data_IF_157149548691
#
_entry.id   IF_157149548691
#
_cell.length_a   1.000
_cell.length_b   1.000
_cell.length_c   1.000
_cell.angle_alpha   90.00
_cell.angle_beta   90.00
_cell.angle_gamma   90.00
#
_symmetry.space_group_name_H-M   'P 1'
#
loop_
_entity.id
_entity.type
_entity.pdbx_description
1 polymer ?
#
# COMPACT_ATOMS: atom_id res chain seq x y z
N UNK A 1 14.24 31.64 -10.57
CA UNK A 1 13.32 31.41 -9.42
C UNK A 1 12.26 30.36 -10.41
N UNK A 2 12.36 30.64 -11.86
CA UNK A 2 11.61 29.04 -12.12
C UNK A 2 11.55 27.97 -12.15
N UNK A 3 12.84 27.36 -12.15
CA UNK A 3 13.37 26.37 -11.77
C UNK A 3 13.02 25.94 -10.57
N UNK A 4 13.05 26.52 -9.36
CA UNK A 4 12.85 25.88 -7.88
C UNK A 4 11.60 25.59 -8.19
N UNK A 5 10.26 25.72 -8.68
CA UNK A 5 9.17 25.01 -8.66
C UNK A 5 9.10 23.91 -9.19
N UNK A 6 9.89 23.75 -9.95
CA UNK A 6 9.69 22.67 -10.87
C UNK A 6 10.21 21.87 -9.92
N UNK A 7 11.35 21.36 -9.40
CA UNK A 7 11.98 20.60 -7.96
C UNK A 7 10.39 20.43 -6.83
N UNK A 8 10.18 21.51 -6.17
CA UNK A 8 9.29 21.21 -5.42
C UNK A 8 8.09 20.25 -6.09
N UNK A 9 7.42 20.43 -6.82
CA UNK A 9 6.42 20.11 -7.39
C UNK A 9 6.42 18.34 -7.55
N UNK A 10 8.00 18.34 -8.18
CA UNK A 10 8.22 17.01 -8.53
C UNK A 10 8.17 15.63 -7.06
N UNK A 11 8.96 16.74 -6.16
CA UNK A 11 8.85 15.70 -4.74
C UNK A 11 7.57 15.74 -3.99
N UNK A 12 6.67 16.47 -4.54
CA UNK A 12 4.78 16.01 -3.92
C UNK A 12 4.49 14.88 -4.63
N UNK A 13 4.42 14.30 -5.71
CA UNK A 13 4.02 13.50 -6.71
C UNK A 13 4.89 12.52 -6.29
N UNK A 14 6.04 11.93 -6.22
CA UNK A 14 6.84 10.44 -5.78
C UNK A 14 6.28 10.27 -4.28
N UNK A 15 5.44 11.12 -3.51
CA UNK A 15 5.11 10.80 -2.28
C UNK A 15 4.11 9.79 -2.22
N UNK A 16 3.51 10.03 -3.55
CA UNK A 16 1.84 9.19 -3.34
C UNK A 16 2.09 7.92 -4.76
N UNK A 17 3.46 7.82 -5.11
CA UNK A 17 3.84 6.88 -5.36
C UNK A 17 3.87 5.31 -5.10
N UNK A 18 3.99 5.29 -3.29
CA UNK A 18 3.94 3.77 -3.01
C UNK A 18 2.69 3.73 -1.65
N UNK A 19 1.73 3.61 -2.60
CA UNK A 19 0.72 2.68 -1.72
C UNK A 19 0.79 0.93 -1.35
N UNK A 20 1.62 0.08 -1.01
CA UNK A 20 1.64 -1.16 -1.13
C UNK A 20 0.06 -1.72 -1.38
N UNK A 21 -0.12 -2.43 -1.75
CA UNK A 21 -0.98 -3.71 -2.08
C UNK A 21 -0.85 -4.43 -1.17
N UNK A 22 -2.27 -4.67 0.04
CA UNK A 22 -2.20 -5.47 0.68
C UNK A 22 -2.78 -6.90 0.79
N UNK A 23 -2.51 -7.53 -0.13
CA UNK A 23 -3.50 -8.46 -0.50
C UNK A 23 -3.33 -9.93 0.21
N UNK A 24 -2.12 -9.52 0.98
CA UNK A 24 -2.22 -11.04 2.31
C UNK A 24 -3.38 -10.54 3.55
N UNK A 25 -3.91 -9.17 3.55
CA UNK A 25 -4.40 -8.96 4.66
C UNK A 25 -5.54 -8.96 4.06
N UNK A 26 -6.24 -9.13 2.59
CA UNK A 26 -7.50 -9.68 2.43
C UNK A 26 -7.46 -10.78 2.64
N UNK A 27 -6.02 -11.48 2.08
CA UNK A 27 -6.20 -12.81 2.03
C UNK A 27 -6.89 -13.34 3.69
N UNK A 28 -6.35 -12.92 4.98
CA UNK A 28 -6.42 -13.55 6.06
C UNK A 28 -7.91 -13.08 6.42
N UNK A 29 -8.96 -12.66 6.09
CA UNK A 29 -10.51 -12.27 6.07
C UNK A 29 -11.48 -12.43 5.07
N UNK A 30 -10.74 -13.45 3.85
CA UNK A 30 -12.20 -14.15 3.41
C UNK A 30 -12.01 -15.19 3.26
N UNK A 31 -13.42 -15.80 2.65
CA UNK A 31 -13.52 -17.08 2.05
C UNK A 31 -12.16 -18.05 1.17
N UNK A 32 -12.32 -18.74 1.24
CA UNK A 32 -10.95 -20.05 0.54
C UNK A 32 -11.43 -19.80 -0.90
N UNK A 33 -12.51 -19.03 -1.35
CA UNK A 33 -12.75 -19.13 -2.96
C UNK A 33 -11.56 -17.69 -3.02
N UNK A 34 -11.88 -16.92 -2.54
CA UNK A 34 -11.45 -15.45 -2.58
C UNK A 34 -10.27 -15.52 -2.49
N UNK A 35 -9.82 -16.60 -1.27
CA UNK A 35 -8.25 -16.76 -0.95
C UNK A 35 -7.71 -17.17 -2.03
N UNK A 36 -8.31 -18.17 -2.70
CA UNK A 36 -7.06 -18.82 -3.72
C UNK A 36 -6.92 -18.04 -4.69
N UNK A 37 -8.38 -16.85 -5.00
CA UNK A 37 -7.75 -15.44 -5.91
C UNK A 37 -7.25 -14.83 -5.93
N UNK A 38 -6.74 -14.65 -4.42
CA UNK A 38 -6.22 -13.53 -3.73
C UNK A 38 -4.32 -13.97 -3.97
N UNK A 39 -4.15 -15.62 -3.67
CA UNK A 39 -3.32 -15.89 -3.88
C UNK A 39 -2.56 -16.26 -5.41
N UNK A 40 -3.23 -16.56 -6.59
CA UNK A 40 -2.88 -16.32 -7.85
C UNK A 40 -2.42 -14.90 -7.78
N UNK A 41 -3.29 -13.90 -7.33
CA UNK A 41 -2.80 -12.93 -7.45
C UNK A 41 -1.56 -11.93 -7.17
N UNK A 42 -0.87 -12.74 -5.86
CA UNK A 42 -0.24 -12.49 -5.09
C UNK A 42 1.72 -12.71 -6.07
N UNK A 43 1.18 -14.44 -6.51
CA UNK A 43 2.04 -14.85 -7.12
C UNK A 43 2.47 -14.83 -8.64
N UNK A 44 1.36 -13.59 -9.33
CA UNK A 44 1.47 -13.79 -10.93
C UNK A 44 2.38 -12.21 -10.65
N UNK A 45 3.81 -12.32 -10.76
CA UNK A 45 4.75 -11.25 -10.99
C UNK A 45 4.85 -10.79 -12.42
N UNK A 46 4.07 -11.40 -13.50
CA UNK A 46 4.04 -10.79 -14.88
C UNK A 46 2.98 -9.14 -14.71
N UNK A 47 2.10 -9.94 -13.47
CA UNK A 47 1.03 -8.77 -13.36
C UNK A 47 1.11 -7.45 -13.10
N UNK A 48 0.94 -6.32 -13.69
CA UNK A 48 1.46 -4.74 -13.47
C UNK A 48 0.65 -4.34 -12.15
N UNK A 49 0.96 -3.60 -11.12
CA UNK A 49 0.82 -2.77 -10.10
C UNK A 49 -0.43 -2.56 -10.34
N UNK A 50 -1.45 -1.93 -11.17
CA UNK A 50 -2.43 -1.19 -11.20
C UNK A 50 -3.54 -2.54 -11.71
N UNK A 51 -3.25 -3.55 -12.44
CA UNK A 51 -3.68 -4.28 -12.67
C UNK A 51 -4.35 -5.63 -11.18
N UNK A 52 -3.57 -5.90 -10.68
CA UNK A 52 -3.03 -6.30 -9.13
C UNK A 52 -3.86 -5.73 -8.44
N UNK A 53 -3.69 -3.87 -8.34
CA UNK A 53 -4.73 -3.22 -7.18
C UNK A 53 -6.68 -3.95 -7.71
N UNK A 54 -6.71 -2.96 -9.01
CA UNK A 54 -7.92 -3.67 -9.60
C UNK A 54 -8.68 -4.76 -9.13
N UNK A 55 -8.22 -6.29 -9.27
CA UNK A 55 -8.81 -7.12 -8.74
C UNK A 55 -8.73 -7.26 -7.52
N UNK A 56 -8.08 -7.06 -6.61
CA UNK A 56 -7.75 -6.82 -5.03
C UNK A 56 -8.95 -5.73 -5.12
N UNK A 57 -9.30 -4.34 -5.39
CA UNK A 57 -10.33 -3.93 -4.62
C UNK A 57 -11.55 -4.71 -5.44
N UNK A 58 -11.80 -5.50 -6.52
CA UNK A 58 -13.09 -6.26 -7.04
C UNK A 58 -13.49 -7.03 -6.18
N UNK A 59 -12.35 -8.27 -5.57
CA UNK A 59 -12.61 -9.01 -4.38
C UNK A 59 -12.84 -8.56 -2.84
N UNK A 60 -12.29 -7.60 -2.79
CA UNK A 60 -13.01 -6.23 -1.66
C UNK A 60 -14.24 -6.20 -1.64
N UNK A 61 -14.67 -5.41 -2.85
CA UNK A 61 -15.83 -4.94 -2.77
C UNK A 61 -17.13 -5.76 -2.96
N UNK A 62 -16.84 -7.22 -3.09
CA UNK A 62 -18.07 -8.05 -2.96
C UNK A 62 -18.25 -8.56 -1.58
N UNK A 63 -16.80 -8.21 -0.47
CA UNK A 63 -16.83 -8.58 0.77
C UNK A 63 -18.20 -8.04 1.25
N UNK A 64 -18.21 -8.59 2.78
CA UNK A 64 -19.10 -8.18 3.52
C UNK A 64 -18.63 -6.80 4.44
N UNK A 65 -19.57 -5.94 4.63
CA UNK A 65 -18.59 -4.53 5.88
C UNK A 65 -18.01 -4.96 6.24
N UNK A 66 -18.17 -6.07 7.08
CA UNK A 66 -17.65 -6.01 8.32
C UNK A 66 -16.09 -6.74 7.86
N UNK A 67 -15.93 -7.50 7.01
CA UNK A 67 -13.97 -7.54 6.30
C UNK A 67 -14.04 -6.37 5.83
N UNK A 68 -14.76 -5.36 4.72
CA UNK A 68 -14.26 -4.12 4.46
C UNK A 68 -13.35 -3.38 5.70
N UNK A 69 -14.51 -3.45 6.71
CA UNK A 69 -13.74 -2.40 7.82
C UNK A 69 -12.76 -2.82 8.76
N UNK A 70 -12.57 -4.83 8.47
CA UNK A 70 -11.36 -5.19 9.19
C UNK A 70 -10.33 -5.20 8.37
N UNK A 71 -9.96 -4.62 7.29
CA UNK A 71 -9.49 -4.74 5.98
C UNK A 71 -8.54 -3.67 6.52
N UNK A 72 -9.42 -2.43 5.94
CA UNK A 72 -9.38 -1.04 6.44
C UNK A 72 -8.19 -0.77 7.25
N UNK A 73 -8.85 -1.31 8.76
CA UNK A 73 -8.21 -1.21 10.03
C UNK A 73 -6.67 -1.69 9.84
N UNK A 74 -6.70 -2.97 9.11
CA UNK A 74 -5.27 -3.15 8.94
C UNK A 74 -4.30 -2.94 8.07
N UNK A 75 -4.55 -2.25 7.11
CA UNK A 75 -4.27 -1.46 6.09
C UNK A 75 -3.88 0.10 6.84
N UNK A 76 -4.00 0.95 7.80
CA UNK A 76 -3.78 1.41 8.45
C UNK A 76 -3.19 1.75 9.16
N UNK A 77 -3.25 0.38 9.97
CA UNK A 77 -2.11 0.03 11.26
C UNK A 77 -0.94 0.01 10.98
N UNK A 78 -0.94 -0.81 9.83
CA UNK A 78 0.76 -1.21 8.55
C UNK A 78 1.30 0.27 8.09
N UNK A 79 -0.09 1.16 7.42
CA UNK A 79 0.64 2.69 7.18
C UNK A 79 1.54 3.27 7.82
N UNK A 80 0.61 3.45 9.13
CA UNK A 80 1.02 4.33 10.30
C UNK A 80 2.33 3.51 11.33
N UNK A 81 2.75 2.07 10.88
CA UNK A 81 4.12 1.37 11.69
C UNK A 81 5.19 2.07 10.17
N UNK A 82 4.30 1.93 8.94
CA UNK A 82 5.79 2.27 7.99
C UNK A 82 6.40 3.73 8.35
N UNK A 83 5.18 4.83 8.50
CA UNK A 83 5.22 6.01 8.24
C UNK A 83 6.39 6.61 9.70
N UNK A 84 5.83 5.85 10.95
CA UNK A 84 6.64 5.88 12.10
C UNK A 84 7.80 5.40 11.77
N UNK A 85 8.26 4.24 10.88
CA UNK A 85 9.75 3.67 10.47
C UNK A 85 10.77 4.15 10.16
N UNK A 86 10.30 5.25 8.79
CA UNK A 86 10.39 5.78 7.83
C UNK A 86 10.75 7.37 8.40
N UNK A 87 10.11 7.73 9.61
CA UNK A 87 10.46 8.86 10.32
C UNK A 87 11.31 8.75 10.98
N UNK A 88 11.53 7.42 12.06
CA UNK A 88 13.14 7.28 12.70
C UNK A 88 13.99 6.86 12.04
N UNK A 89 14.63 6.48 10.56
CA UNK A 89 15.02 6.44 9.36
C UNK A 89 15.43 7.87 9.14
N UNK A 90 14.88 8.53 9.16
CA UNK A 90 15.08 9.79 8.52
C UNK A 90 15.82 11.19 9.67
N UNK A 91 15.60 10.79 10.70
CA UNK A 91 15.99 11.11 12.08
C UNK A 91 17.60 10.26 12.16
N UNK A 92 17.76 9.33 11.96
CA UNK A 92 19.40 8.69 12.58
C UNK A 92 20.09 8.78 11.05
N UNK A 93 19.42 9.02 9.88
CA UNK A 93 20.00 9.97 9.31
C UNK A 93 20.09 11.43 9.22
N UNK A 94 19.75 12.38 9.45
CA UNK A 94 19.86 13.22 9.54
C UNK A 94 21.17 13.59 10.58
N UNK A 95 20.67 12.97 11.76
CA UNK A 95 21.82 12.86 13.03
C UNK A 95 23.38 12.09 12.47
N UNK A 96 23.45 11.23 11.34
CA UNK A 96 24.66 10.91 10.34
C UNK A 96 25.18 11.75 9.87
N UNK A 97 24.28 12.88 9.36
CA UNK A 97 24.81 14.20 8.38
C UNK A 97 25.36 15.39 8.92
N UNK A 98 24.66 15.59 10.51
CA UNK A 98 25.47 16.19 11.25
C UNK A 98 26.69 16.73 11.83
#
# INVERSE_FOLDING_TARGET
MRATFLILAFFIVVSFAYDPIFVNDLKALVSDDDQKALDIIDKDQEMNRSKKKEKVDEILARQSEEVKKSYEEAVQHKKNRRQTTMKWRLIAAKDLLG
#
